data_IF_478274006919
#
_entry.id   IF_478274006919
#
_cell.length_a   1.000
_cell.length_b   1.000
_cell.length_c   1.000
_cell.angle_alpha   90.00
_cell.angle_beta   90.00
_cell.angle_gamma   90.00
#
_symmetry.space_group_name_H-M   'P 1'
#
loop_
_entity.id
_entity.type
_entity.pdbx_description
1 polymer ?
#
# COMPACT_ATOMS: atom_id res chain seq x y z
N UNK A 1 26.22 -9.06 13.93
CA UNK A 1 25.58 -8.15 12.61
C UNK A 1 24.46 -9.35 11.64
N UNK A 2 24.03 -10.11 12.52
CA UNK A 2 22.90 -11.01 11.90
C UNK A 2 21.84 -10.32 12.83
N UNK A 3 21.23 -10.90 14.26
CA UNK A 3 20.49 -10.19 14.69
C UNK A 3 19.37 -8.86 14.40
N UNK A 4 20.39 -7.99 13.76
CA UNK A 4 19.79 -6.41 13.69
C UNK A 4 19.25 -6.47 12.33
N UNK A 5 19.01 -7.57 11.62
CA UNK A 5 18.78 -7.52 10.03
C UNK A 5 17.44 -8.67 10.28
N UNK A 6 17.36 -9.51 11.20
CA UNK A 6 16.29 -10.68 11.30
C UNK A 6 15.20 -9.54 11.99
N UNK A 7 15.52 -8.76 13.34
CA UNK A 7 14.50 -7.98 13.87
C UNK A 7 14.33 -6.85 12.85
N UNK A 8 14.33 -6.22 12.01
CA UNK A 8 13.76 -5.19 10.80
C UNK A 8 12.94 -6.58 9.89
N UNK A 9 13.02 -7.39 9.71
CA UNK A 9 12.41 -8.13 9.03
C UNK A 9 10.69 -8.43 9.79
N UNK A 10 10.99 -8.64 10.90
CA UNK A 10 9.55 -8.73 12.05
C UNK A 10 9.07 -7.31 12.08
N UNK A 11 9.22 -6.10 11.64
CA UNK A 11 8.61 -5.15 11.74
C UNK A 11 7.44 -4.80 10.85
N UNK A 12 7.91 -5.31 9.93
CA UNK A 12 6.55 -5.56 8.64
C UNK A 12 6.11 -6.63 8.28
N UNK A 13 5.95 -7.28 9.61
CA UNK A 13 4.71 -9.04 9.51
C UNK A 13 3.82 -7.98 9.06
N UNK A 14 3.28 -9.13 7.71
CA UNK A 14 1.48 -8.85 7.54
C UNK A 14 0.76 -9.95 8.27
N UNK A 15 -0.05 -9.75 8.35
CA UNK A 15 -1.19 -10.71 8.62
C UNK A 15 -2.02 -11.17 7.19
N UNK A 16 -1.67 -12.67 6.90
CA UNK A 16 -2.78 -12.81 5.79
C UNK A 16 -3.45 -13.99 5.90
N UNK A 17 -5.14 -13.94 5.07
CA UNK A 17 -5.77 -15.01 5.13
C UNK A 17 -5.92 -16.22 4.01
N UNK A 18 -5.91 -17.04 4.30
CA UNK A 18 -5.80 -18.04 3.46
C UNK A 18 -7.83 -18.13 2.35
N UNK A 19 -7.10 -17.77 1.02
CA UNK A 19 -8.64 -17.25 0.61
C UNK A 19 -8.18 -18.49 -0.70
N UNK A 20 -9.83 -19.23 -0.89
CA UNK A 20 -10.08 -20.14 -1.83
C UNK A 20 -10.21 -19.81 -3.02
N UNK A 21 -9.32 -20.09 -3.81
CA UNK A 21 -9.72 -19.86 -5.54
C UNK A 21 -10.20 -20.94 -6.17
N UNK A 22 -12.11 -20.23 -6.23
CA UNK A 22 -12.53 -21.33 -6.66
C UNK A 22 -12.31 -21.33 -8.30
N UNK A 23 -12.32 -22.32 -9.20
CA UNK A 23 -12.21 -22.52 -10.44
C UNK A 23 -13.37 -22.41 -11.28
N UNK A 24 -13.50 -21.36 -12.10
CA UNK A 24 -14.56 -20.76 -13.08
C UNK A 24 -15.23 -22.48 -13.79
N UNK A 25 -14.52 -23.32 -13.71
CA UNK A 25 -15.08 -24.81 -14.61
C UNK A 25 -15.88 -25.44 -14.38
N UNK A 26 -16.78 -25.52 -13.12
CA UNK A 26 -17.19 -26.01 -12.47
C UNK A 26 -17.29 -27.68 -11.84
N UNK A 27 -18.25 -28.51 -12.21
CA UNK A 27 -17.50 -30.00 -11.98
C UNK A 27 -16.23 -30.33 -12.52
N UNK A 28 -15.79 -29.90 -13.38
CA UNK A 28 -14.72 -30.53 -13.76
C UNK A 28 -13.27 -30.02 -13.35
N UNK A 29 -13.82 -28.97 -12.40
CA UNK A 29 -12.38 -28.16 -11.57
C UNK A 29 -11.71 -28.85 -10.82
N UNK A 30 -10.33 -29.44 -11.04
CA UNK A 30 -9.53 -30.54 -9.98
C UNK A 30 -9.35 -29.82 -8.77
N UNK A 31 -8.12 -30.20 -7.82
CA UNK A 31 -8.23 -29.63 -6.45
C UNK A 31 -8.42 -28.59 -6.48
N UNK A 32 -8.75 -27.59 -5.54
CA UNK A 32 -9.12 -25.94 -5.35
C UNK A 32 -7.74 -25.59 -4.81
N UNK A 33 -7.55 -24.41 -5.41
CA UNK A 33 -6.35 -23.98 -5.02
C UNK A 33 -6.14 -22.38 -3.83
N UNK A 34 -5.68 -22.82 -2.73
CA UNK A 34 -5.48 -21.69 -1.78
C UNK A 34 -4.30 -20.78 -1.95
N UNK A 35 -4.69 -19.19 -1.51
CA UNK A 35 -3.95 -18.66 -2.40
C UNK A 35 -3.76 -17.38 -0.36
N UNK A 36 -2.65 -16.70 -0.16
CA UNK A 36 -2.72 -16.11 1.15
C UNK A 36 -3.29 -14.59 0.57
N UNK A 37 -3.85 -14.15 1.01
CA UNK A 37 -4.17 -12.91 0.34
C UNK A 37 -3.92 -11.65 1.81
N UNK A 38 -2.96 -10.71 1.26
CA UNK A 38 -2.61 -9.84 2.27
C UNK A 38 -4.15 -9.14 3.10
N UNK A 39 -3.84 -9.43 4.41
CA UNK A 39 -4.49 -8.77 5.44
C UNK A 39 -4.75 -7.09 5.57
N UNK A 40 -5.77 -5.93 5.35
CA UNK A 40 -5.41 -4.81 5.60
C UNK A 40 -5.84 -4.81 7.26
N UNK A 41 -4.54 -4.21 7.84
CA UNK A 41 -4.95 -4.10 8.95
C UNK A 41 -5.21 -2.50 9.59
N UNK A 42 -4.79 -1.69 8.85
CA UNK A 42 -5.89 -0.44 9.02
C UNK A 42 -5.40 1.04 7.70
N UNK A 43 -6.72 2.07 7.79
CA UNK A 43 -6.80 2.67 6.96
C UNK A 43 -6.14 3.92 7.77
N UNK A 44 -4.82 4.77 7.02
CA UNK A 44 -4.62 6.25 7.74
C UNK A 44 -4.70 7.21 6.69
N UNK A 45 -5.70 8.50 7.26
CA UNK A 45 -5.74 9.67 6.91
C UNK A 45 -4.79 10.64 6.08
N UNK A 46 -5.22 11.01 5.11
CA UNK A 46 -4.37 11.90 4.64
C UNK A 46 -3.55 13.34 6.10
N UNK A 47 -4.61 13.42 6.55
CA UNK A 47 -3.71 14.43 8.17
C UNK A 47 -3.14 13.29 8.42
N UNK A 48 -2.74 12.51 9.43
CA UNK A 48 -2.02 11.44 9.87
C UNK A 48 -1.01 11.42 9.06
N UNK A 49 -0.98 10.59 7.78
CA UNK A 49 -0.09 10.46 6.89
C UNK A 49 1.27 11.90 6.65
N UNK A 50 0.31 12.94 6.33
CA UNK A 50 1.12 14.42 6.30
C UNK A 50 2.11 15.02 7.87
N UNK A 51 1.47 14.28 8.43
CA UNK A 51 2.08 14.60 10.64
C UNK A 51 3.24 13.69 10.17
N UNK A 52 3.09 12.63 9.47
CA UNK A 52 4.38 11.15 9.89
C UNK A 52 5.26 12.20 9.23
N UNK A 53 5.06 12.84 7.54
CA UNK A 53 6.21 13.04 6.76
C UNK A 53 6.74 14.60 7.49
N UNK A 54 6.02 15.35 8.12
CA UNK A 54 5.98 16.58 8.66
C UNK A 54 7.68 16.24 9.95
N UNK A 55 6.81 15.26 10.35
CA UNK A 55 7.66 14.85 11.54
C UNK A 55 9.30 14.10 11.29
N UNK A 56 9.16 13.27 9.83
CA UNK A 56 10.75 13.00 9.49
C UNK A 56 11.54 14.08 8.50
N UNK A 57 10.77 14.67 8.18
CA UNK A 57 11.38 15.78 7.45
C UNK A 57 11.71 17.62 8.26
N UNK A 58 12.14 18.58 7.76
CA UNK A 58 12.13 19.42 8.40
C UNK A 58 10.92 20.89 7.72
N UNK A 59 10.19 19.83 6.88
CA UNK A 59 8.71 20.61 6.22
C UNK A 59 7.79 20.50 7.04
N UNK A 60 6.93 22.06 6.92
CA UNK A 60 6.02 22.09 8.37
C UNK A 60 4.73 21.59 7.84
N UNK A 61 4.09 20.98 8.55
CA UNK A 61 2.69 20.33 8.31
C UNK A 61 1.76 20.76 7.06
N UNK A 62 2.01 22.35 6.61
CA UNK A 62 0.90 22.86 6.08
C UNK A 62 1.02 22.86 4.57
N UNK A 63 2.74 22.80 4.42
CA UNK A 63 3.20 22.28 3.40
C UNK A 63 3.38 21.06 2.80
N UNK A 64 3.21 20.51 3.85
CA UNK A 64 2.93 18.82 2.94
C UNK A 64 1.98 18.39 3.08
N UNK A 65 0.92 19.30 3.68
CA UNK A 65 -0.80 18.93 3.05
C UNK A 65 -0.56 19.81 1.77
N UNK A 66 -0.40 20.56 1.35
CA UNK A 66 -0.36 21.26 -0.24
C UNK A 66 -0.20 20.72 -1.19
N UNK A 67 1.36 19.90 -1.01
CA UNK A 67 2.19 19.27 -1.73
C UNK A 67 1.38 17.89 -2.11
N UNK A 68 1.15 17.36 -0.74
CA UNK A 68 0.43 16.11 -1.14
C UNK A 68 -0.92 16.01 -1.72
N UNK A 69 -1.84 17.35 -1.31
CA UNK A 69 -3.43 17.37 -2.21
C UNK A 69 -3.17 17.81 -3.72
N UNK A 70 -2.17 18.59 -4.29
CA UNK A 70 -1.72 18.96 -5.27
C UNK A 70 -1.29 17.67 -5.89
N UNK A 71 -0.11 17.12 -5.84
CA UNK A 71 -0.03 15.66 -5.93
C UNK A 71 -0.64 14.87 -6.21
N UNK A 72 -1.72 14.55 -5.53
CA UNK A 72 -3.09 13.80 -6.05
C UNK A 72 -4.16 14.37 -7.01
N UNK A 73 -4.04 15.91 -7.14
CA UNK A 73 -4.80 16.33 -8.46
C UNK A 73 -4.42 15.78 -9.64
N UNK A 74 -2.66 16.59 -9.97
CA UNK A 74 -2.13 15.79 -10.85
C UNK A 74 -2.19 14.52 -11.67
N UNK A 75 -2.32 13.90 -10.57
CA UNK A 75 -2.07 12.27 -10.93
C UNK A 75 -3.36 11.57 -11.33
N UNK A 76 -4.76 12.68 -11.08
CA UNK A 76 -5.97 12.19 -11.47
C UNK A 76 -5.92 12.91 -12.86
N UNK A 77 -5.17 13.95 -13.13
CA UNK A 77 -5.33 14.66 -14.48
C UNK A 77 -4.63 14.16 -15.48
N UNK A 78 -3.14 13.79 -15.02
CA UNK A 78 -2.57 12.80 -16.04
C UNK A 78 -2.83 11.09 -15.93
N UNK A 79 -3.70 10.30 -15.54
CA UNK A 79 -4.37 9.03 -15.71
C UNK A 79 -5.71 9.18 -16.49
N UNK A 80 -6.55 10.15 -15.87
CA UNK A 80 -7.69 11.10 -16.98
C UNK A 80 -6.86 11.30 -18.60
N UNK A 81 -6.10 11.67 -18.75
CA UNK A 81 -5.10 12.04 -20.03
C UNK A 81 -4.54 10.39 -20.51
N UNK A 82 -4.82 9.26 -20.10
CA UNK A 82 -4.22 8.12 -20.28
C UNK A 82 -2.80 7.65 -20.31
N UNK A 83 -1.89 9.19 -19.56
CA UNK A 83 -0.71 8.90 -19.16
C UNK A 83 -0.06 8.03 -17.94
N UNK A 84 0.56 7.19 -18.08
CA UNK A 84 1.32 6.39 -17.12
C UNK A 84 2.57 7.16 -16.30
N UNK A 85 1.81 7.32 -14.86
CA UNK A 85 2.82 8.54 -13.75
C UNK A 85 3.73 6.77 -13.06
N UNK A 86 5.39 7.81 -13.43
CA UNK A 86 6.19 6.78 -12.84
C UNK A 86 6.64 7.18 -11.46
N UNK A 87 7.29 6.65 -10.82
CA UNK A 87 7.03 7.25 -9.33
C UNK A 87 9.02 6.64 -8.68
N UNK A 88 9.43 6.03 -9.83
CA UNK A 88 11.18 5.48 -9.77
C UNK A 88 11.12 3.87 -9.03
#
# INVERSE_FOLDING_TARGET
MIIHNFKILCIMAINYSLVKLASKFGDKAGVPKFYARAQMNESISLKKFAKLIAMQTTVSYADVTAVLISLQENMVIELQRGNQIDFG
#
